data_IF_457662736814
#
_entry.id   IF_457662736814
#
_cell.length_a   1.000
_cell.length_b   1.000
_cell.length_c   1.000
_cell.angle_alpha   90.00
_cell.angle_beta   90.00
_cell.angle_gamma   90.00
#
_symmetry.space_group_name_H-M   'P 1'
#
loop_
_entity.id
_entity.type
_entity.pdbx_description
1 polymer ?
#
# COMPACT_ATOMS: atom_id res chain seq x y z
N UNK A 1 -19.64 16.52 21.10
CA UNK A 1 -18.15 16.51 21.15
C UNK A 1 -17.29 16.81 20.30
N UNK A 2 -16.77 17.74 20.19
CA UNK A 2 -16.09 18.32 18.79
C UNK A 2 -14.44 18.15 19.17
N UNK A 3 -14.36 16.75 18.44
CA UNK A 3 -12.81 16.83 18.71
C UNK A 3 -11.94 17.36 17.47
N UNK A 4 -11.31 18.64 17.66
CA UNK A 4 -10.60 19.39 16.63
C UNK A 4 -9.72 18.73 15.97
N UNK A 5 -10.15 18.55 14.34
CA UNK A 5 -9.04 17.87 13.46
C UNK A 5 -7.87 18.76 13.67
N UNK A 6 -8.13 20.46 13.57
CA UNK A 6 -6.81 21.00 13.67
C UNK A 6 -5.79 20.74 14.40
N UNK A 7 -5.86 19.63 15.47
CA UNK A 7 -5.31 19.63 16.27
C UNK A 7 -4.16 18.79 15.85
N UNK A 8 -4.46 17.70 14.95
CA UNK A 8 -4.06 16.28 14.49
C UNK A 8 -3.03 17.01 13.49
N UNK A 9 -3.74 17.50 12.77
CA UNK A 9 -3.24 18.33 11.49
C UNK A 9 -1.71 19.02 11.95
N UNK A 10 -2.28 19.91 12.73
CA UNK A 10 -0.78 21.04 12.90
C UNK A 10 0.11 19.50 14.03
N UNK A 11 -0.03 19.01 14.93
CA UNK A 11 0.89 17.82 14.88
C UNK A 11 1.33 16.94 13.92
N UNK A 12 0.78 16.86 12.98
CA UNK A 12 1.50 16.02 11.46
C UNK A 12 2.22 17.34 11.00
N UNK A 13 1.80 18.56 10.82
CA UNK A 13 2.88 19.37 10.22
C UNK A 13 3.85 19.86 11.32
N UNK A 14 4.02 20.11 12.23
CA UNK A 14 4.77 20.11 13.38
C UNK A 14 5.62 18.90 13.34
N UNK A 15 5.51 17.56 13.32
CA UNK A 15 6.23 16.65 13.61
C UNK A 15 6.93 16.30 11.54
N UNK A 16 6.77 16.69 10.38
CA UNK A 16 7.12 17.17 9.94
C UNK A 16 7.98 18.27 9.32
N UNK A 17 7.96 19.50 9.88
CA UNK A 17 8.94 20.27 10.45
C UNK A 17 10.11 19.84 10.97
N UNK A 18 9.57 19.29 12.22
CA UNK A 18 10.86 18.92 13.25
C UNK A 18 11.92 17.74 12.61
N UNK A 19 11.19 16.78 11.47
CA UNK A 19 12.07 16.31 11.10
C UNK A 19 12.93 16.94 9.54
N UNK A 20 12.30 17.98 9.17
CA UNK A 20 12.72 18.65 7.72
C UNK A 20 13.54 19.68 8.89
N UNK A 21 13.80 19.56 9.98
CA UNK A 21 15.39 20.94 10.98
C UNK A 21 16.59 20.16 10.83
N UNK A 22 16.73 19.01 10.82
CA UNK A 22 17.83 17.96 11.00
C UNK A 22 18.51 17.37 9.52
N UNK A 23 17.77 18.21 8.44
CA UNK A 23 18.37 18.00 7.30
C UNK A 23 19.46 19.34 6.91
N UNK A 24 20.73 19.49 7.23
CA UNK A 24 21.68 20.29 6.84
C UNK A 24 21.11 20.89 5.17
N UNK A 25 21.32 21.93 5.05
CA UNK A 25 20.79 21.92 3.34
C UNK A 25 22.47 22.68 3.00
N UNK A 26 22.90 21.61 2.25
CA UNK A 26 24.08 21.39 1.22
C UNK A 26 23.37 21.13 -0.09
N UNK A 27 23.40 22.52 -1.10
CA UNK A 27 22.95 22.71 -1.96
C UNK A 27 23.95 21.65 -2.83
N UNK A 28 24.39 20.97 -3.41
CA UNK A 28 25.04 19.87 -3.55
C UNK A 28 24.16 19.04 -4.26
N UNK A 29 24.75 18.68 -5.57
CA UNK A 29 24.19 17.51 -6.66
C UNK A 29 24.38 16.30 -5.34
N UNK A 30 23.37 15.44 -5.67
CA UNK A 30 22.97 13.96 -4.68
C UNK A 30 24.08 13.57 -5.19
N UNK A 31 25.14 12.68 -4.14
CA UNK A 31 26.25 11.83 -4.60
C UNK A 31 25.61 10.89 -5.17
N UNK A 32 26.81 10.07 -5.87
CA UNK A 32 26.47 8.86 -6.28
C UNK A 32 25.53 7.83 -5.55
N UNK A 33 25.76 7.66 -4.07
CA UNK A 33 25.15 6.68 -3.14
C UNK A 33 24.29 7.10 -2.71
N UNK A 34 23.59 8.29 -2.52
CA UNK A 34 22.54 8.69 -2.52
C UNK A 34 21.07 8.29 -3.28
N UNK A 35 21.75 8.48 -4.83
CA UNK A 35 21.76 8.32 -6.18
C UNK A 35 20.95 6.74 -6.22
N UNK A 36 22.13 6.10 -5.87
CA UNK A 36 21.35 4.61 -6.02
C UNK A 36 21.05 4.15 -4.66
N UNK A 37 21.15 4.45 -3.71
CA UNK A 37 20.13 4.29 -2.91
C UNK A 37 18.83 4.26 -2.89
N UNK A 38 18.41 5.56 -4.07
CA UNK A 38 16.94 5.87 -4.07
C UNK A 38 16.62 5.17 -5.09
N UNK A 39 17.54 4.78 -5.89
CA UNK A 39 16.73 3.93 -6.89
C UNK A 39 16.35 2.24 -6.50
N UNK A 40 17.48 1.86 -5.72
CA UNK A 40 16.67 0.74 -4.41
C UNK A 40 16.19 0.79 -3.84
N UNK A 41 15.11 1.62 -3.44
CA UNK A 41 14.44 2.53 -2.22
C UNK A 41 13.06 1.62 -3.59
N UNK A 42 12.96 2.59 -4.91
CA UNK A 42 11.78 2.28 -5.60
C UNK A 42 11.91 1.11 -6.45
N UNK A 43 13.35 0.43 -6.79
CA UNK A 43 12.95 -1.07 -7.08
C UNK A 43 12.39 -2.11 -6.17
N UNK A 44 12.84 -2.24 -4.76
CA UNK A 44 12.92 -2.35 -3.48
C UNK A 44 10.84 -2.54 -3.63
N UNK A 45 10.36 -1.39 -3.40
CA UNK A 45 8.95 -0.68 -3.13
C UNK A 45 7.78 -1.77 -4.63
N UNK A 46 8.68 -1.64 -5.89
CA UNK A 46 7.83 -1.89 -6.64
C UNK A 46 7.47 -3.68 -6.93
N UNK A 47 8.76 -3.97 -6.90
CA UNK A 47 9.03 -5.66 -6.46
C UNK A 47 7.85 -6.28 -5.57
N UNK A 48 7.99 -5.64 -4.54
CA UNK A 48 7.33 -6.01 -3.13
C UNK A 48 5.92 -5.62 -3.18
N UNK A 49 5.31 -4.46 -3.81
CA UNK A 49 3.59 -4.27 -4.14
C UNK A 49 3.55 -5.05 -5.77
N UNK A 50 4.39 -5.49 -6.54
CA UNK A 50 4.03 -6.32 -7.64
C UNK A 50 3.25 -7.49 -7.09
N UNK A 51 4.24 -8.28 -6.37
CA UNK A 51 4.40 -9.70 -6.10
C UNK A 51 3.19 -9.63 -5.14
N UNK A 52 2.78 -8.62 -4.31
CA UNK A 52 2.01 -8.58 -2.84
C UNK A 52 0.34 -8.00 -4.12
N UNK A 53 0.03 -7.59 -4.94
CA UNK A 53 -0.77 -7.73 -5.52
C UNK A 53 -1.01 -8.24 -6.87
N UNK A 54 -0.32 -8.65 -7.31
CA UNK A 54 0.19 -9.94 -8.35
C UNK A 54 -0.46 -11.44 -8.31
N UNK A 55 0.23 -11.57 -7.15
CA UNK A 55 0.65 -13.08 -6.77
C UNK A 55 -0.45 -13.24 -5.49
N UNK A 56 0.19 -12.71 -4.15
CA UNK A 56 0.45 -13.01 -3.12
C UNK A 56 -1.07 -13.23 -2.84
N UNK A 57 -1.78 -11.58 -2.65
CA UNK A 57 -3.28 -11.44 -2.06
C UNK A 57 -4.39 -12.11 -3.26
N UNK A 58 -3.75 -12.67 -4.97
CA UNK A 58 -4.91 -13.48 -5.21
C UNK A 58 -4.79 -14.99 -5.35
N UNK A 59 -3.60 -15.22 -4.86
CA UNK A 59 -3.38 -16.79 -4.31
C UNK A 59 -4.47 -16.90 -3.07
N UNK A 60 -4.03 -15.52 -2.07
CA UNK A 60 -4.95 -16.19 -0.92
C UNK A 60 -6.54 -16.31 -1.26
N UNK A 61 -7.21 -15.38 -2.23
CA UNK A 61 -8.52 -15.48 -2.13
C UNK A 61 -8.86 -16.62 -3.28
N UNK A 62 -8.00 -17.16 -4.17
CA UNK A 62 -8.24 -18.48 -4.85
C UNK A 62 -8.41 -20.09 -4.07
N UNK A 63 -7.40 -19.67 -2.91
CA UNK A 63 -7.61 -20.90 -2.02
C UNK A 63 -8.85 -21.11 -1.12
N UNK A 64 -9.55 -20.30 -0.61
CA UNK A 64 -11.15 -20.00 -0.66
C UNK A 64 -12.22 -20.57 -1.45
N UNK A 65 -11.48 -20.55 -2.57
CA UNK A 65 -12.41 -21.38 -3.72
C UNK A 65 -12.06 -22.69 -4.34
N UNK A 66 -10.62 -22.75 -3.96
CA UNK A 66 -10.33 -24.43 -4.53
C UNK A 66 -10.39 -25.61 -3.42
N UNK A 67 -10.03 -25.19 -1.75
CA UNK A 67 -9.52 -26.06 -1.06
C UNK A 67 -11.17 -25.87 -0.07
N UNK A 68 -11.49 -27.27 0.47
CA UNK A 68 -12.34 -27.59 1.13
C UNK A 68 -12.24 -28.53 2.61
N UNK A 69 -11.03 -27.65 3.42
CA UNK A 69 -11.23 -28.53 4.40
C UNK A 69 -10.69 -27.48 6.09
N UNK A 70 -11.20 -27.92 6.88
CA UNK A 70 -11.44 -27.50 8.63
C UNK A 70 -10.92 -26.41 9.04
N UNK A 71 -9.51 -26.25 8.02
CA UNK A 71 -8.57 -25.30 8.53
C UNK A 71 -8.20 -24.35 7.49
N UNK A 72 -9.22 -24.24 6.73
CA UNK A 72 -8.80 -23.38 5.09
C UNK A 72 -8.73 -21.89 5.22
N UNK A 73 -9.88 -21.61 6.42
CA UNK A 73 -10.19 -20.29 6.69
C UNK A 73 -8.82 -19.56 7.49
N UNK A 74 -8.53 -20.09 8.38
CA UNK A 74 -7.74 -20.14 9.47
C UNK A 74 -5.99 -19.75 8.57
N UNK A 75 -5.76 -20.77 7.26
CA UNK A 75 -4.57 -20.63 6.28
C UNK A 75 -4.95 -19.45 5.48
N UNK A 76 -6.07 -19.36 5.27
CA UNK A 76 -6.43 -17.69 4.20
C UNK A 76 -6.31 -16.75 5.37
N UNK A 77 -6.52 -16.41 6.46
CA UNK A 77 -6.05 -15.61 7.24
C UNK A 77 -5.00 -15.36 7.44
N UNK A 78 -4.22 -16.04 7.44
CA UNK A 78 -2.74 -16.28 7.93
C UNK A 78 -1.86 -15.69 6.53
N UNK A 79 -2.26 -16.28 5.68
CA UNK A 79 -1.63 -15.95 4.34
C UNK A 79 -2.45 -14.40 3.42
N UNK A 80 -3.38 -14.27 4.53
CA UNK A 80 -3.82 -12.74 4.11
C UNK A 80 -2.96 -11.67 5.01
N UNK A 81 -2.62 -12.05 6.16
CA UNK A 81 -2.15 -11.05 6.75
C UNK A 81 -0.44 -11.10 6.85
N UNK A 82 0.44 -12.23 6.44
CA UNK A 82 1.40 -12.38 5.50
C UNK A 82 1.49 -11.00 4.76
N UNK A 83 0.61 -11.41 3.84
CA UNK A 83 0.66 -10.56 2.48
C UNK A 83 0.32 -9.06 3.02
N UNK A 84 -0.21 -8.73 3.83
CA UNK A 84 -0.47 -7.87 4.05
C UNK A 84 0.74 -6.62 4.86
N UNK A 85 1.24 -7.70 6.09
CA UNK A 85 2.34 -7.25 5.94
C UNK A 85 3.34 -6.36 5.04
N UNK A 86 3.50 -7.75 3.78
CA UNK A 86 4.40 -7.21 2.95
C UNK A 86 4.02 -5.94 2.00
N UNK A 87 2.66 -5.60 1.87
CA UNK A 87 2.61 -4.57 1.45
C UNK A 87 2.34 -3.28 2.15
N UNK A 88 2.52 -4.03 3.37
CA UNK A 88 2.57 -2.31 4.60
C UNK A 88 3.85 -1.41 4.51
N UNK A 89 5.15 -2.87 4.53
CA UNK A 89 6.50 -2.76 4.61
C UNK A 89 6.37 -1.33 2.99
N UNK A 90 5.90 -2.93 2.34
CA UNK A 90 6.26 -1.54 0.64
C UNK A 90 5.79 0.04 0.55
N UNK A 91 4.17 -0.25 1.36
CA UNK A 91 3.82 1.10 1.19
C UNK A 91 4.81 1.82 2.14
N UNK A 92 5.13 1.67 3.12
CA UNK A 92 6.20 2.60 4.02
C UNK A 92 7.55 2.93 3.19
N UNK A 93 8.14 2.36 2.38
CA UNK A 93 9.19 2.64 1.35
C UNK A 93 8.18 3.78 0.08
N UNK A 94 7.13 3.37 -0.05
CA UNK A 94 7.08 4.56 -0.87
C UNK A 94 6.64 5.80 -0.65
N UNK A 95 5.79 5.72 1.05
CA UNK A 95 5.62 6.99 1.69
C UNK A 95 7.32 7.72 2.36
N UNK A 96 8.32 6.91 2.58
CA UNK A 96 9.46 7.51 2.72
C UNK A 96 10.18 7.97 1.18
N UNK A 97 10.06 7.59 0.17
CA UNK A 97 10.07 8.05 -1.27
C UNK A 97 9.67 9.49 -1.69
N UNK A 98 8.33 9.21 -1.41
CA UNK A 98 7.46 10.59 -1.33
C UNK A 98 7.96 11.77 -0.24
N UNK A 99 8.63 11.23 0.55
CA UNK A 99 9.44 12.52 2.06
C UNK A 99 10.34 12.80 1.24
N UNK A 100 11.25 11.82 0.89
CA UNK A 100 12.41 12.72 0.14
C UNK A 100 12.61 13.32 -1.24
N UNK A 101 11.73 13.06 -2.07
CA UNK A 101 11.36 13.61 -2.92
C UNK A 101 10.03 15.03 -3.19
N UNK A 102 9.81 14.83 -2.03
CA UNK A 102 8.68 15.88 -1.72
C UNK A 102 7.91 16.03 -2.42
N UNK A 103 7.29 14.77 -3.08
CA UNK A 103 5.95 14.35 -3.91
C UNK A 103 4.98 14.18 -2.72
N UNK A 104 4.96 13.90 -1.57
CA UNK A 104 3.34 14.53 -0.53
C UNK A 104 2.93 15.65 -1.01
N UNK A 105 3.64 16.88 -1.40
CA UNK A 105 2.56 17.88 -1.27
C UNK A 105 2.21 17.73 -2.89
N UNK A 106 2.52 17.49 -3.72
CA UNK A 106 2.01 17.05 -5.28
C UNK A 106 2.15 15.61 -5.71
N UNK A 107 1.05 15.00 -5.05
CA UNK A 107 1.06 13.43 -5.31
C UNK A 107 0.24 13.06 -6.84
N UNK A 108 0.77 12.76 -7.15
CA UNK A 108 0.49 12.04 -8.80
C UNK A 108 -0.28 11.24 -8.21
N UNK A 109 -0.97 10.50 -9.32
CA UNK A 109 -2.41 9.50 -9.56
C UNK A 109 -1.99 8.51 -9.16
N UNK A 110 -0.86 7.64 -9.27
CA UNK A 110 0.13 6.54 -8.68
C UNK A 110 -0.37 6.65 -6.91
N UNK A 111 0.47 7.69 -6.21
CA UNK A 111 0.44 7.74 -5.28
C UNK A 111 -0.71 8.30 -4.70
N UNK A 112 -1.90 9.01 -5.14
CA UNK A 112 -3.07 8.82 -4.54
C UNK A 112 -4.03 7.24 -4.34
N UNK A 113 -4.07 6.48 -5.61
CA UNK A 113 -4.92 5.54 -6.28
C UNK A 113 -4.48 4.07 -4.71
N UNK A 114 -2.93 4.56 -4.88
CA UNK A 114 -2.05 3.77 -3.62
C UNK A 114 -2.74 3.73 -2.34
N UNK A 115 -2.83 5.08 -2.07
CA UNK A 115 -3.06 5.48 -0.45
C UNK A 115 -4.55 4.91 -0.31
N UNK A 116 -5.08 5.39 -1.22
CA UNK A 116 -7.02 5.28 -1.25
C UNK A 116 -7.16 2.85 -1.05
N UNK A 117 -6.47 2.32 -2.48
CA UNK A 117 -6.13 1.13 -2.14
C UNK A 117 -5.58 0.60 -0.99
N UNK A 118 -4.31 0.66 -0.39
CA UNK A 118 -3.41 0.33 1.02
C UNK A 118 -4.74 0.64 1.83
N UNK A 119 -5.61 2.05 2.22
CA UNK A 119 -6.08 2.33 2.83
C UNK A 119 -7.63 1.78 3.04
N UNK A 120 -8.12 1.45 2.05
CA UNK A 120 -9.54 0.15 2.25
C UNK A 120 -9.26 -0.77 2.04
N UNK A 121 -7.71 -1.48 1.99
CA UNK A 121 -7.44 -2.70 2.79
C UNK A 121 -7.19 -2.95 4.17
N UNK A 122 -6.89 -1.88 4.53
CA UNK A 122 -6.92 -1.79 6.04
C UNK A 122 -8.04 -2.41 6.57
N UNK A 123 -9.39 -1.81 6.11
CA UNK A 123 -10.67 -2.66 6.56
C UNK A 123 -10.90 -4.35 6.06
N UNK A 124 -10.29 -4.69 5.04
CA UNK A 124 -10.75 -5.89 4.81
C UNK A 124 -9.94 -6.74 5.56
N UNK A 125 -9.26 -7.22 6.89
CA UNK A 125 -9.21 -7.85 8.02
C UNK A 125 -10.56 -7.62 8.77
N UNK A 126 -11.16 -6.68 9.10
CA UNK A 126 -11.91 -6.72 10.01
C UNK A 126 -13.27 -7.09 9.35
N UNK A 127 -13.23 -6.70 8.00
CA UNK A 127 -14.52 -7.34 7.41
C UNK A 127 -14.58 -8.83 7.19
N UNK A 128 -13.33 -9.03 7.10
CA UNK A 128 -12.92 -10.70 7.01
C UNK A 128 -13.49 -11.50 8.37
N UNK A 129 -13.06 -11.14 9.62
CA UNK A 129 -13.26 -11.70 10.85
C UNK A 129 -14.60 -11.36 11.30
N UNK A 130 -15.31 -10.22 10.79
CA UNK A 130 -16.92 -10.24 11.11
C UNK A 130 -17.73 -10.73 9.74
N UNK A 131 -17.17 -10.95 8.43
CA UNK A 131 -18.03 -11.80 8.25
C UNK A 131 -18.21 -13.26 8.33
N UNK A 132 -16.36 -13.90 8.72
CA UNK A 132 -16.60 -15.29 9.63
C UNK A 132 -17.62 -15.45 10.54
N UNK A 133 -17.32 -14.69 11.79
CA UNK A 133 -17.70 -14.96 12.84
C UNK A 133 -19.96 -15.10 12.59
N UNK A 134 -20.08 -13.82 11.59
CA UNK A 134 -21.39 -13.95 10.83
C UNK A 134 -22.28 -14.98 10.70
N UNK A 135 -21.08 -15.53 9.66
CA UNK A 135 -21.22 -16.88 8.65
C UNK A 135 -21.10 -17.96 9.67
N UNK A 136 -20.53 -18.09 10.33
CA UNK A 136 -20.71 -19.24 11.34
C UNK A 136 -21.86 -19.08 12.34
N UNK A 137 -22.66 -18.20 12.48
CA UNK A 137 -23.48 -17.41 13.88
C UNK A 137 -24.97 -17.90 12.92
N UNK A 138 -25.10 -17.43 11.71
CA UNK A 138 -26.56 -17.51 10.93
C UNK A 138 -26.31 -18.65 9.60
N UNK A 139 -25.15 -19.09 9.58
CA UNK A 139 -25.29 -20.37 8.08
C UNK A 139 -25.63 -20.03 6.95
N UNK A 140 -25.53 -18.53 6.56
CA UNK A 140 -26.30 -17.74 5.45
C UNK A 140 -25.18 -16.87 4.94
N UNK A 141 -25.22 -16.45 3.88
CA UNK A 141 -24.74 -15.47 3.33
C UNK A 141 -25.08 -13.99 4.01
N UNK A 142 -24.06 -13.23 4.06
CA UNK A 142 -24.11 -12.09 4.95
C UNK A 142 -23.85 -10.88 3.97
N UNK A 143 -24.76 -9.64 4.06
CA UNK A 143 -24.30 -8.16 3.58
C UNK A 143 -22.57 -7.82 3.75
N UNK A 144 -22.00 -8.02 4.96
CA UNK A 144 -20.84 -8.02 5.28
C UNK A 144 -19.87 -8.96 4.40
N UNK A 145 -20.33 -10.05 4.37
CA UNK A 145 -19.75 -11.63 3.48
C UNK A 145 -19.68 -11.09 1.95
N UNK A 146 -20.57 -10.22 0.90
CA UNK A 146 -20.75 -10.13 0.07
C UNK A 146 -19.75 -8.98 -0.05
N UNK A 147 -20.26 -7.70 0.82
CA UNK A 147 -18.81 -6.52 0.58
C UNK A 147 -17.72 -6.86 0.77
N UNK A 148 -17.49 -8.02 2.26
CA UNK A 148 -15.88 -8.17 1.72
C UNK A 148 -15.45 -8.97 0.59
N UNK A 149 -15.93 -9.72 -0.21
CA UNK A 149 -15.24 -10.58 -1.01
C UNK A 149 -15.73 -9.51 -2.42
N UNK A 150 -16.42 -8.72 -2.69
CA UNK A 150 -16.56 -7.79 -3.77
C UNK A 150 -15.17 -6.65 -3.71
N UNK A 151 -15.51 -5.57 -2.37
CA UNK A 151 -14.79 -5.00 -1.74
C UNK A 151 -13.03 -5.56 -2.38
N UNK A 152 -12.69 -6.70 -1.83
CA UNK A 152 -11.49 -7.10 -2.20
C UNK A 152 -11.27 -7.72 -3.34
N UNK A 153 -11.75 -7.85 -4.47
CA UNK A 153 -11.47 -8.02 -5.73
C UNK A 153 -11.64 -6.73 -6.57
N UNK A 154 -12.45 -5.79 -5.98
CA UNK A 154 -12.42 -4.26 -6.98
C UNK A 154 -10.87 -3.82 -6.60
N UNK A 155 -10.30 -3.78 -5.00
CA UNK A 155 -9.27 -3.14 -4.74
C UNK A 155 -8.01 -3.78 -5.06
N UNK A 156 -7.93 -5.63 -5.01
CA UNK A 156 -6.88 -6.06 -6.01
C UNK A 156 -6.67 -5.84 -7.30
N UNK A 157 -7.65 -5.52 -8.41
CA UNK A 157 -7.52 -5.22 -9.81
C UNK A 157 -7.22 -3.33 -9.65
N UNK A 158 -7.25 -2.75 -8.77
CA UNK A 158 -7.21 -1.23 -8.68
C UNK A 158 -5.65 -1.47 -8.36
N UNK A 159 -5.16 -1.75 -7.16
CA UNK A 159 -3.97 -2.22 -7.05
C UNK A 159 -3.16 -2.53 -8.24
N UNK A 160 -3.64 -3.84 -8.83
CA UNK A 160 -2.96 -3.70 -10.06
C UNK A 160 -2.48 -3.11 -11.04
N UNK A 161 -3.67 -2.48 -11.36
CA UNK A 161 -3.63 -1.01 -11.89
C UNK A 161 -2.18 -0.27 -11.58
N UNK A 162 -3.07 0.21 -10.76
CA UNK A 162 -1.70 0.99 -9.59
C UNK A 162 -0.04 0.89 -9.66
N UNK A 163 -0.50 -0.62 -9.81
CA UNK A 163 1.26 -0.81 -10.04
C UNK A 163 1.65 -0.74 -11.75
N UNK A 164 1.10 -0.94 -12.13
CA UNK A 164 1.08 -0.56 -14.01
C UNK A 164 1.76 0.92 -13.81
N UNK A 165 0.88 1.82 -13.37
CA UNK A 165 1.09 3.02 -13.25
C UNK A 165 2.13 3.57 -12.78
N UNK A 166 2.75 2.60 -11.63
CA UNK A 166 3.68 3.09 -10.94
C UNK A 166 5.09 3.04 -11.77
N UNK A 167 5.15 1.58 -12.62
CA UNK A 167 6.09 1.30 -13.50
C UNK A 167 6.63 2.21 -14.66
N UNK A 168 4.91 3.30 -15.20
CA UNK A 168 4.81 3.94 -16.34
C UNK A 168 5.90 5.04 -15.52
N UNK A 169 5.62 5.53 -14.15
CA UNK A 169 6.51 6.57 -13.86
C UNK A 169 7.95 6.80 -13.67
N UNK A 170 8.47 5.07 -13.49
CA UNK A 170 9.76 4.94 -13.26
C UNK A 170 10.57 4.74 -14.44
N UNK A 171 9.95 4.12 -15.39
CA UNK A 171 10.31 4.59 -16.52
C UNK A 171 10.74 6.08 -17.44
N UNK A 172 9.54 6.93 -17.27
CA UNK A 172 9.67 8.25 -17.57
C UNK A 172 10.31 8.78 -16.54
N UNK A 173 10.60 8.90 -15.45
CA UNK A 173 11.79 8.99 -14.82
C UNK A 173 13.16 8.78 -15.41
N UNK A 174 13.74 7.38 -15.93
CA UNK A 174 14.43 7.00 -16.34
C UNK A 174 15.02 7.98 -17.49
N UNK A 175 13.94 8.43 -18.57
CA UNK A 175 14.32 8.79 -19.75
C UNK A 175 14.23 10.18 -19.37
N UNK A 176 14.04 10.96 -18.52
CA UNK A 176 14.79 12.09 -17.72
C UNK A 176 15.94 12.18 -17.39
N UNK A 177 16.26 11.30 -16.38
CA UNK A 177 18.18 11.06 -15.78
C UNK A 177 18.75 10.80 -17.39
N UNK A 178 18.39 10.22 -18.83
CA UNK A 178 19.25 10.01 -19.88
C UNK A 178 19.65 11.47 -20.94
N UNK A 179 18.22 12.36 -20.46
CA UNK A 179 18.39 13.34 -21.16
C UNK A 179 19.04 14.48 -20.75
N UNK A 180 19.41 14.54 -19.42
CA UNK A 180 20.21 15.86 -18.63
C UNK A 180 21.65 15.05 -18.34
N UNK A 181 22.17 14.18 -18.93
CA UNK A 181 23.54 13.63 -18.82
C UNK A 181 24.24 13.46 -20.41
#
# INVERSE_FOLDING_TARGET
MHFSTRNALAALALASTAFAQDGGQDGGQPSPSEIAKTQNIIIAHGIMMGIAFAVLFPFGAIIMRLFKFRGVVWFHAGWQIFTYIVALAAFGLGIWLALLTNQLVTPNGHSIIGIIVIGALLFQPIGGFLHHYLYVKYQRPTAVGKSHRWIGRVFIILGTINGGLGLQLANEGKGATIAYS
#
